data_IF_249219992296
#
_entry.id   IF_249219992296
#
_cell.length_a   1.000
_cell.length_b   1.000
_cell.length_c   1.000
_cell.angle_alpha   90.00
_cell.angle_beta   90.00
_cell.angle_gamma   90.00
#
_symmetry.space_group_name_H-M   'P 1'
#
loop_
_entity.id
_entity.type
_entity.pdbx_description
1 polymer ?
#
# COMPACT_ATOMS: atom_id res chain seq x y z
N UNK A 1 38.78 33.43 21.05
CA UNK A 1 38.19 32.69 22.17
C UNK A 1 36.82 32.22 22.07
N UNK A 2 36.12 33.22 22.23
CA UNK A 2 34.62 32.87 22.10
C UNK A 2 33.87 33.26 20.98
N UNK A 3 34.68 33.75 20.04
CA UNK A 3 34.06 33.76 18.65
C UNK A 3 33.95 32.36 17.68
N UNK A 4 35.31 31.92 18.08
CA UNK A 4 35.62 31.00 17.35
C UNK A 4 34.68 29.68 17.74
N UNK A 5 34.48 29.51 19.09
CA UNK A 5 33.78 28.72 19.76
C UNK A 5 31.83 28.80 19.12
N UNK A 6 31.85 29.99 18.69
CA UNK A 6 30.08 30.01 18.54
C UNK A 6 30.42 29.54 16.96
N UNK A 7 30.65 30.03 16.19
CA UNK A 7 31.44 29.68 14.73
C UNK A 7 31.43 28.24 14.37
N UNK A 8 32.08 27.49 15.44
CA UNK A 8 32.27 26.13 15.66
C UNK A 8 30.92 25.48 15.81
N UNK A 9 30.46 25.75 16.96
CA UNK A 9 28.83 25.39 16.75
C UNK A 9 28.17 25.73 15.70
N UNK A 10 27.89 26.78 15.05
CA UNK A 10 26.83 27.41 14.13
C UNK A 10 27.56 26.50 12.54
N UNK A 11 28.55 25.87 12.54
CA UNK A 11 28.98 24.74 11.64
C UNK A 11 28.96 23.40 12.15
N UNK A 12 28.57 23.33 12.89
CA UNK A 12 27.86 22.07 13.49
C UNK A 12 26.83 21.31 13.13
N UNK A 13 25.68 22.95 13.81
CA UNK A 13 24.19 23.18 13.42
C UNK A 13 23.88 23.31 12.26
N UNK A 14 24.66 23.55 10.97
CA UNK A 14 24.70 23.39 9.75
C UNK A 14 25.24 22.11 8.99
N UNK A 15 26.03 21.92 9.67
CA UNK A 15 26.40 20.46 8.73
C UNK A 15 25.45 19.33 9.34
N UNK A 16 24.85 19.04 11.02
CA UNK A 16 24.16 18.58 11.05
C UNK A 16 22.86 18.60 10.52
N UNK A 17 22.20 19.60 9.86
CA UNK A 17 20.81 19.67 8.98
C UNK A 17 21.39 19.68 7.56
N UNK A 18 22.09 19.17 7.28
CA UNK A 18 22.84 19.40 6.02
C UNK A 18 22.55 17.43 5.88
N UNK A 19 23.29 16.97 6.65
CA UNK A 19 23.41 15.67 6.92
C UNK A 19 21.67 14.72 7.17
N UNK A 20 20.96 15.55 8.06
CA UNK A 20 19.60 15.23 8.07
C UNK A 20 18.66 15.37 7.04
N UNK A 21 19.02 16.53 6.10
CA UNK A 21 18.26 16.44 4.55
C UNK A 21 18.98 15.66 3.71
N UNK A 22 20.10 15.37 3.46
CA UNK A 22 20.78 13.89 3.05
C UNK A 22 19.81 12.85 3.50
N UNK A 23 19.93 12.22 4.12
CA UNK A 23 19.17 11.28 4.72
C UNK A 23 17.83 11.03 5.07
N UNK A 24 17.36 12.07 4.94
CA UNK A 24 15.80 12.13 4.91
C UNK A 24 15.49 11.79 3.03
N UNK A 25 16.11 12.57 2.21
CA UNK A 25 16.40 12.52 0.67
C UNK A 25 16.74 11.01 0.18
N UNK A 26 17.46 10.19 1.13
CA UNK A 26 17.90 9.52 0.87
C UNK A 26 17.19 7.92 1.34
N UNK A 27 16.15 8.05 1.87
CA UNK A 27 15.49 6.64 2.33
C UNK A 27 14.12 7.41 1.54
N UNK A 28 13.82 6.41 1.41
CA UNK A 28 12.24 6.25 1.15
C UNK A 28 11.32 6.08 1.73
N UNK A 29 11.15 7.36 2.82
CA UNK A 29 10.81 7.38 3.93
C UNK A 29 9.35 8.02 3.82
N UNK A 30 9.11 7.64 3.01
CA UNK A 30 7.13 8.05 2.88
C UNK A 30 6.77 7.79 4.08
N UNK A 31 6.75 8.33 5.60
CA UNK A 31 6.29 8.59 6.57
C UNK A 31 5.07 9.05 6.61
N UNK A 32 4.00 8.42 5.59
CA UNK A 32 2.61 8.76 5.99
C UNK A 32 2.07 8.04 6.90
N UNK A 33 2.28 8.69 8.29
CA UNK A 33 1.91 8.24 9.24
C UNK A 33 0.93 7.25 9.40
N UNK A 34 1.45 6.11 9.49
CA UNK A 34 -0.14 5.26 9.72
C UNK A 34 -0.92 4.80 10.62
N UNK A 35 -1.90 5.70 10.20
CA UNK A 35 -3.62 5.82 10.86
C UNK A 35 -3.55 5.10 11.75
N UNK A 36 -4.12 5.36 13.15
CA UNK A 36 -4.86 4.39 14.02
C UNK A 36 -5.95 3.42 13.19
N UNK A 37 -6.02 1.86 13.75
CA UNK A 37 -6.99 1.48 12.85
C UNK A 37 -6.71 0.94 11.59
N UNK A 38 -5.52 1.47 10.97
CA UNK A 38 -4.83 0.59 9.84
C UNK A 38 -4.24 -0.83 9.99
N UNK A 39 -4.94 -1.65 9.16
CA UNK A 39 -4.48 -3.33 9.02
C UNK A 39 -2.84 -3.81 8.27
N UNK A 40 -1.61 -4.22 8.93
CA UNK A 40 -0.76 -4.04 9.13
C UNK A 40 -0.31 -6.13 9.40
N UNK A 41 0.59 -6.57 8.56
CA UNK A 41 0.92 -7.16 8.77
C UNK A 41 2.55 -7.22 9.33
N UNK A 42 2.85 -8.34 10.54
CA UNK A 42 4.36 -8.38 10.79
C UNK A 42 5.45 -9.69 10.28
N UNK A 43 6.59 -8.59 9.94
CA UNK A 43 7.64 -9.54 9.31
C UNK A 43 8.40 -10.59 9.95
N UNK A 44 8.08 -11.42 9.89
CA UNK A 44 8.95 -12.83 10.77
C UNK A 44 10.44 -12.41 10.61
N UNK A 45 11.01 -12.65 11.74
CA UNK A 45 12.47 -12.27 11.40
C UNK A 45 13.08 -13.51 12.02
N UNK A 46 14.35 -14.37 11.44
CA UNK A 46 15.25 -15.43 11.39
C UNK A 46 15.27 -16.53 10.73
N UNK A 47 16.06 -17.22 11.01
CA UNK A 47 15.64 -18.96 10.24
C UNK A 47 14.72 -19.35 9.65
N UNK A 48 14.11 -18.84 8.69
CA UNK A 48 13.26 -19.78 8.00
C UNK A 48 13.09 -20.88 7.18
N UNK A 49 12.01 -21.92 7.32
CA UNK A 49 11.89 -22.67 5.89
C UNK A 49 11.29 -22.11 5.16
N UNK A 50 12.28 -22.86 3.28
CA UNK A 50 11.05 -21.69 2.48
C UNK A 50 9.71 -21.89 2.33
N UNK A 51 9.35 -22.72 2.70
CA UNK A 51 7.67 -22.77 2.64
C UNK A 51 6.60 -22.30 3.74
N UNK A 52 7.51 -21.60 4.57
CA UNK A 52 7.16 -20.94 6.18
C UNK A 52 6.65 -19.28 4.87
N UNK A 53 5.64 -18.29 6.25
CA UNK A 53 5.23 -17.08 5.30
C UNK A 53 6.20 -16.63 6.17
N UNK A 54 6.52 -15.22 5.43
CA UNK A 54 7.40 -14.43 5.08
C UNK A 54 6.86 -13.24 5.92
N UNK A 55 5.25 -13.12 6.29
CA UNK A 55 4.68 -11.97 7.35
C UNK A 55 3.35 -13.17 8.46
N UNK A 56 3.45 -12.43 9.35
CA UNK A 56 2.57 -12.91 10.88
C UNK A 56 1.54 -12.39 10.43
N UNK A 57 0.03 -12.50 10.76
CA UNK A 57 -1.15 -11.75 10.39
C UNK A 57 -1.67 -10.85 10.70
N UNK A 58 -2.90 -10.49 10.10
CA UNK A 58 -3.30 -9.40 10.39
C UNK A 58 -3.70 -8.64 11.73
N UNK A 59 -3.08 -7.77 11.93
CA UNK A 59 -2.89 -6.79 13.29
C UNK A 59 -3.51 -5.17 12.79
N UNK A 60 -3.76 -4.67 13.50
CA UNK A 60 -4.34 -3.15 13.69
C UNK A 60 -3.73 -2.29 14.62
N UNK A 61 -3.15 -1.25 14.22
CA UNK A 61 -2.55 -0.06 14.66
C UNK A 61 -3.67 0.58 16.13
N UNK A 62 -2.80 0.23 17.02
CA UNK A 62 -3.55 0.84 18.18
C UNK A 62 -3.25 2.47 18.31
N UNK A 63 -1.77 2.27 18.64
CA UNK A 63 -1.05 3.96 19.06
C UNK A 63 0.01 3.55 18.45
N UNK A 64 0.79 5.03 18.34
CA UNK A 64 2.52 5.22 18.27
C UNK A 64 2.75 5.32 19.43
N UNK A 65 3.86 4.95 19.63
CA UNK A 65 5.10 5.95 20.89
C UNK A 65 5.75 7.15 20.57
N UNK A 66 6.32 7.35 21.90
CA UNK A 66 7.21 8.77 21.88
C UNK A 66 8.48 8.50 20.44
N UNK A 67 8.74 7.06 20.52
CA UNK A 67 9.77 6.64 19.38
C UNK A 67 9.42 6.30 17.84
N UNK A 68 7.88 6.97 17.46
CA UNK A 68 7.56 6.10 16.23
C UNK A 68 7.54 4.75 16.00
N UNK A 69 7.55 3.70 17.12
CA UNK A 69 7.24 2.33 17.11
C UNK A 69 5.76 2.08 17.27
N UNK A 70 5.34 1.40 16.90
CA UNK A 70 3.85 1.06 16.45
C UNK A 70 3.27 0.30 17.68
N UNK A 71 1.96 -0.06 18.49
CA UNK A 71 1.72 -0.78 19.42
C UNK A 71 0.57 -1.32 18.57
N UNK A 72 0.54 -3.03 18.28
CA UNK A 72 -0.43 -3.59 17.58
C UNK A 72 -1.22 -4.43 18.07
N UNK A 73 -2.61 -4.57 17.96
CA UNK A 73 -3.82 -5.32 18.29
C UNK A 73 -4.09 -6.79 17.25
N UNK A 74 -4.41 -7.85 17.81
CA UNK A 74 -5.22 -8.74 17.22
C UNK A 74 -6.42 -8.93 16.68
N UNK A 75 -6.83 -9.25 16.00
CA UNK A 75 -8.61 -9.78 16.43
C UNK A 75 -9.01 -9.83 16.99
N UNK A 76 -8.25 -10.71 17.76
CA UNK A 76 -9.61 -10.65 19.44
C UNK A 76 -9.29 -9.43 20.25
N UNK A 77 -8.99 -8.61 20.04
CA UNK A 77 -8.42 -7.18 20.45
C UNK A 77 -7.68 -7.15 21.89
N UNK A 78 -6.49 -8.33 21.72
CA UNK A 78 -5.37 -8.52 22.85
C UNK A 78 -4.17 -7.85 21.92
N UNK A 79 -3.54 -6.61 22.56
CA UNK A 79 -2.45 -5.61 22.56
C UNK A 79 -0.90 -6.45 22.35
N UNK A 80 -0.40 -6.55 21.63
CA UNK A 80 1.08 -7.23 21.16
C UNK A 80 2.00 -6.34 22.69
N UNK A 81 2.30 -7.18 23.05
CA UNK A 81 3.83 -6.98 24.30
C UNK A 81 4.37 -6.18 24.08
N UNK A 82 4.78 -6.70 22.46
CA UNK A 82 6.55 -5.59 21.72
C UNK A 82 5.89 -4.13 21.17
N UNK A 83 6.42 -3.69 21.07
CA UNK A 83 6.46 -2.45 20.16
C UNK A 83 6.98 -2.76 18.41
N UNK A 84 6.96 -2.34 17.48
CA UNK A 84 7.34 -2.60 16.40
C UNK A 84 7.67 -1.61 15.29
N UNK A 85 8.54 -1.33 14.61
CA UNK A 85 8.89 0.09 13.74
C UNK A 85 8.14 -0.43 12.38
N UNK A 86 7.88 0.92 12.08
CA UNK A 86 7.67 1.20 10.62
C UNK A 86 8.00 -0.11 9.76
N UNK A 87 9.18 -0.09 9.16
CA UNK A 87 10.54 -1.21 8.52
C UNK A 87 10.12 -2.48 8.69
N UNK A 88 9.36 -3.31 9.60
CA UNK A 88 9.15 -4.41 10.06
C UNK A 88 7.53 -4.79 9.85
N UNK A 89 6.89 -3.76 9.69
CA UNK A 89 5.34 -3.71 9.25
C UNK A 89 5.13 -3.59 7.66
N UNK A 90 4.07 -4.22 7.02
CA UNK A 90 3.82 -4.42 5.69
C UNK A 90 2.36 -3.81 5.79
N UNK A 91 2.29 -2.85 5.17
CA UNK A 91 0.30 -2.37 4.68
C UNK A 91 -0.24 -3.54 4.43
N UNK A 92 -1.39 -3.30 5.22
CA UNK A 92 -2.66 -4.06 4.67
C UNK A 92 -3.01 -3.35 3.51
N UNK A 93 -2.55 -3.85 1.98
CA UNK A 93 -3.07 -3.03 0.58
C UNK A 93 -4.47 -3.84 0.60
N UNK A 94 -5.60 -3.49 1.58
CA UNK A 94 -6.80 -4.48 1.07
C UNK A 94 -7.18 -4.54 -0.30
N UNK A 95 -7.15 -5.63 -0.94
CA UNK A 95 -7.85 -5.74 -2.53
C UNK A 95 -9.20 -4.46 -2.92
N UNK A 96 -9.17 -3.78 -1.95
CA UNK A 96 -10.27 -2.98 -1.84
C UNK A 96 -9.60 -1.64 -2.90
N UNK A 97 -8.99 -1.46 -3.40
CA UNK A 97 -8.41 -0.32 -4.09
C UNK A 97 -8.34 -0.61 -5.44
N UNK A 98 -8.33 -1.88 -5.93
CA UNK A 98 -8.56 -2.36 -7.05
C UNK A 98 -9.92 -3.70 -7.54
N UNK A 99 -10.45 -3.83 -6.30
CA UNK A 99 -11.73 -4.43 -6.34
C UNK A 99 -12.70 -3.32 -6.89
N UNK A 100 -12.83 -2.09 -6.79
CA UNK A 100 -13.59 -0.94 -6.70
C UNK A 100 -13.20 -0.51 -8.47
N UNK A 101 -12.32 -0.59 -9.14
CA UNK A 101 -12.27 -0.46 -10.57
C UNK A 101 -13.13 -1.49 -11.50
N UNK A 102 -13.27 -3.03 -10.78
CA UNK A 102 -13.99 -3.59 -11.77
C UNK A 102 -15.75 -3.78 -11.15
N UNK A 103 -16.32 -3.04 -12.39
CA UNK A 103 -17.56 -2.65 -12.85
C UNK A 103 -18.34 -4.07 -13.25
N UNK A 104 -18.98 -4.76 -12.29
CA UNK A 104 -19.92 -6.03 -12.78
C UNK A 104 -20.64 -4.92 -14.02
N UNK A 105 -21.00 -5.82 -14.92
CA UNK A 105 -21.77 -6.34 -15.82
C UNK A 105 -22.67 -7.12 -16.17
N UNK A 106 -24.00 -7.60 -16.75
CA UNK A 106 -24.86 -8.64 -17.21
C UNK A 106 -24.20 -9.33 -18.40
N UNK A 107 -24.30 -8.93 -19.32
CA UNK A 107 -24.19 -9.72 -20.40
C UNK A 107 -23.56 -8.30 -21.34
N UNK A 108 -22.89 -9.40 -22.40
CA UNK A 108 -22.42 -8.41 -24.18
C UNK A 108 -23.55 -8.65 -24.59
N UNK A 109 -24.42 -7.90 -25.33
CA UNK A 109 -25.42 -7.55 -26.33
C UNK A 109 -24.93 -7.14 -27.89
N UNK A 110 -23.86 -7.12 -28.29
CA UNK A 110 -23.23 -7.05 -29.83
C UNK A 110 -22.14 -7.15 -29.81
N UNK A 111 -21.21 -7.19 -30.49
CA UNK A 111 -19.95 -6.86 -31.28
C UNK A 111 -19.77 -6.09 -32.46
N UNK A 112 -18.99 -5.05 -32.53
CA UNK A 112 -18.78 -4.62 -33.73
C UNK A 112 -17.56 -4.73 -34.23
N UNK A 113 -16.93 -4.63 -35.62
CA UNK A 113 -15.14 -4.77 -35.81
C UNK A 113 -15.41 -2.90 -36.03
N UNK A 114 -14.24 -2.34 -35.29
CA UNK A 114 -13.06 -1.32 -35.53
C UNK A 114 -11.70 -1.34 -35.78
N UNK A 115 -11.12 -0.36 -36.58
CA UNK A 115 -10.07 -0.71 -37.10
C UNK A 115 -9.01 -1.23 -35.96
N UNK A 116 -9.04 -1.00 -34.95
CA UNK A 116 -8.57 -1.68 -34.51
C UNK A 116 -8.45 -3.31 -33.36
N UNK A 117 -9.66 -3.50 -33.90
CA UNK A 117 -9.99 -4.74 -33.55
C UNK A 117 -11.78 -4.84 -33.19
N UNK A 118 -11.79 -5.78 -32.33
CA UNK A 118 -13.80 -5.59 -31.70
C UNK A 118 -13.79 -5.17 -30.43
N UNK A 119 -15.30 -4.15 -30.40
CA UNK A 119 -15.76 -3.55 -29.49
C UNK A 119 -16.88 -4.28 -29.30
N UNK A 120 -17.09 -4.44 -27.87
CA UNK A 120 -18.15 -5.15 -27.28
C UNK A 120 -19.28 -4.25 -26.66
N UNK A 121 -20.75 -4.56 -26.90
CA UNK A 121 -22.12 -3.75 -26.12
C UNK A 121 -22.07 -4.02 -25.02
N UNK A 122 -22.26 -3.44 -23.52
CA UNK A 122 -22.37 -4.27 -22.22
C UNK A 122 -23.24 -3.33 -22.55
N UNK A 123 -24.35 -3.97 -21.55
CA UNK A 123 -25.36 -4.13 -20.50
C UNK A 123 -24.64 -3.96 -19.08
N UNK A 124 -24.35 -3.07 -18.45
CA UNK A 124 -24.32 -2.92 -17.19
C UNK A 124 -25.57 -3.03 -15.80
N UNK A 125 -24.90 -3.40 -15.16
CA UNK A 125 -25.90 -3.78 -14.05
C UNK A 125 -26.73 -2.70 -13.50
N UNK A 126 -26.05 -1.18 -13.33
CA UNK A 126 -26.21 -0.52 -12.74
C UNK A 126 -26.22 1.30 -13.78
N UNK A 127 -26.07 0.77 -14.90
CA UNK A 127 -26.06 1.82 -15.73
C UNK A 127 -26.28 1.52 -17.36
N UNK A 128 -25.99 2.83 -18.26
CA UNK A 128 -26.70 2.82 -19.57
C UNK A 128 -25.87 1.72 -20.26
N UNK A 129 -25.78 1.35 -21.61
CA UNK A 129 -25.43 0.21 -22.70
C UNK A 129 -24.02 1.41 -22.94
N UNK A 130 -23.04 0.44 -22.95
CA UNK A 130 -21.01 1.38 -23.24
C UNK A 130 -20.92 0.38 -23.98
N UNK A 131 -20.18 0.68 -25.20
CA UNK A 131 -19.59 -0.11 -25.95
C UNK A 131 -17.86 -0.15 -25.15
N UNK A 132 -17.12 -1.23 -25.20
CA UNK A 132 -16.17 -1.54 -24.28
C UNK A 132 -15.15 -2.34 -25.36
N UNK A 133 -13.60 -1.83 -25.36
CA UNK A 133 -12.37 -2.65 -26.26
C UNK A 133 -12.46 -4.34 -25.51
N UNK A 134 -12.06 -5.14 -26.31
CA UNK A 134 -11.63 -6.40 -25.33
C UNK A 134 -10.79 -6.29 -24.46
N UNK A 135 -9.48 -5.59 -24.70
CA UNK A 135 -9.11 -5.39 -23.45
C UNK A 135 -9.04 -5.13 -22.16
N UNK A 136 -10.40 -4.22 -22.46
CA UNK A 136 -11.38 -4.32 -20.69
C UNK A 136 -11.63 -5.45 -20.07
N UNK A 137 -11.90 -6.58 -21.19
CA UNK A 137 -12.02 -7.53 -20.32
C UNK A 137 -11.35 -8.33 -19.32
N UNK A 138 -11.42 -8.70 -18.04
CA UNK A 138 -10.72 -9.29 -17.44
C UNK A 138 -10.42 -10.86 -17.75
N UNK A 139 -11.58 -11.52 -17.69
CA UNK A 139 -11.69 -13.07 -18.62
C UNK A 139 -12.48 -12.92 -19.91
N UNK A 140 -11.79 -13.62 -20.90
CA UNK A 140 -11.60 -13.69 -22.07
C UNK A 140 -12.66 -14.78 -22.69
N UNK A 141 -13.41 -15.62 -21.70
CA UNK A 141 -13.91 -16.42 -21.92
C UNK A 141 -15.57 -16.25 -21.93
N UNK A 142 -15.73 -14.78 -21.54
CA UNK A 142 -16.78 -14.04 -21.50
C UNK A 142 -17.01 -13.39 -22.67
N UNK A 143 -15.82 -13.30 -23.84
CA UNK A 143 -16.07 -13.09 -25.15
C UNK A 143 -16.01 -14.07 -26.44
N UNK A 144 -15.73 -15.46 -25.90
CA UNK A 144 -16.15 -16.32 -26.35
C UNK A 144 -17.43 -17.05 -26.27
N UNK A 145 -18.07 -17.02 -24.90
CA UNK A 145 -19.19 -18.37 -24.92
C UNK A 145 -20.49 -16.89 -25.34
N UNK A 146 -20.30 -15.73 -25.80
CA UNK A 146 -20.73 -14.67 -26.34
C UNK A 146 -21.31 -14.74 -27.68
#
# INVERSE_FOLDING_TARGET
MKEDRKLAKDNIDKAKEIQVKIQDKNKNVIVDRLKPGTKVYITIEGLQNKLTPKYRGPYTIVKSTKNDNLILKNVLGEVLKDSYPLCKLKLDKGIDDEIDNFQKFEKILHHRKVKNGYEYLILWVHKDQTWEPASNFSDKTVIENY
#
